data_IF_053534665948
#
_entry.id   IF_053534665948
#
_cell.length_a   1.000
_cell.length_b   1.000
_cell.length_c   1.000
_cell.angle_alpha   90.00
_cell.angle_beta   90.00
_cell.angle_gamma   90.00
#
_symmetry.space_group_name_H-M   'P 1'
#
loop_
_entity.id
_entity.type
_entity.pdbx_description
1 polymer ?
#
# COMPACT_ATOMS: atom_id res chain seq x y z
N UNK A 1 -23.88 -1.17 -33.67
CA UNK A 1 -22.82 -2.35 -32.55
C UNK A 1 -22.24 -1.76 -31.40
N UNK A 2 -22.94 -0.86 -30.45
CA UNK A 2 -22.31 -0.01 -29.57
C UNK A 2 -21.71 -1.23 -28.71
N UNK A 3 -20.42 -1.02 -28.54
CA UNK A 3 -19.49 -1.75 -27.59
C UNK A 3 -19.77 -1.23 -26.20
N UNK A 4 -20.23 -2.37 -25.21
CA UNK A 4 -20.37 -1.74 -23.69
C UNK A 4 -18.92 -1.46 -23.35
N UNK A 5 -18.75 -0.22 -23.04
CA UNK A 5 -17.60 0.11 -22.27
C UNK A 5 -17.78 -0.58 -20.87
N UNK A 6 -16.72 -1.74 -21.05
CA UNK A 6 -16.91 -2.48 -19.47
C UNK A 6 -16.77 -1.66 -18.67
N UNK A 7 -18.19 -1.59 -18.00
CA UNK A 7 -18.47 -1.30 -16.49
C UNK A 7 -17.02 -1.69 -15.44
N UNK A 8 -16.30 -0.81 -14.74
CA UNK A 8 -15.72 -1.10 -13.77
C UNK A 8 -14.25 -1.02 -13.78
N UNK A 9 -13.73 -0.73 -15.27
CA UNK A 9 -12.01 -0.42 -15.25
C UNK A 9 -11.34 1.17 -15.25
N UNK A 10 -10.94 1.33 -14.12
CA UNK A 10 -10.63 3.15 -13.76
C UNK A 10 -8.93 2.73 -13.09
N UNK A 11 -8.63 3.55 -13.46
CA UNK A 11 -7.19 3.87 -12.64
C UNK A 11 -7.20 5.31 -12.24
N UNK A 12 -6.20 5.20 -11.25
CA UNK A 12 -6.41 6.80 -10.75
C UNK A 12 -5.42 7.12 -9.86
N UNK A 13 -4.94 8.33 -10.06
CA UNK A 13 -4.08 9.28 -8.91
C UNK A 13 -4.35 10.06 -7.99
N UNK A 14 -4.00 9.76 -6.78
CA UNK A 14 -5.13 9.99 -5.27
C UNK A 14 -4.38 11.27 -5.44
N UNK A 15 -5.09 12.70 -5.22
CA UNK A 15 -4.80 13.77 -4.75
C UNK A 15 -4.29 13.52 -3.02
N UNK A 16 -3.18 14.31 -2.71
CA UNK A 16 -2.59 14.21 -1.30
C UNK A 16 -2.07 13.00 -1.13
N UNK A 17 -1.63 12.48 -1.58
CA UNK A 17 -0.51 11.05 -1.74
C UNK A 17 0.92 11.73 -2.61
N UNK A 18 1.79 11.41 -2.16
CA UNK A 18 3.19 10.97 -2.62
C UNK A 18 2.83 10.95 -4.59
N UNK A 19 3.27 11.55 -5.17
CA UNK A 19 3.15 11.89 -6.55
C UNK A 19 3.94 10.49 -7.38
N UNK A 20 3.53 9.02 -8.06
CA UNK A 20 4.06 7.93 -8.28
C UNK A 20 5.32 8.81 -9.11
N UNK A 21 6.59 8.20 -8.99
CA UNK A 21 8.03 8.66 -9.25
C UNK A 21 8.08 7.86 -10.77
N UNK A 22 6.69 7.81 -12.10
CA UNK A 22 6.63 7.00 -13.02
C UNK A 22 5.47 7.48 -13.31
N UNK A 23 5.22 7.04 -14.78
CA UNK A 23 3.83 6.63 -15.35
C UNK A 23 2.97 5.39 -14.83
N UNK A 24 2.63 5.75 -14.05
CA UNK A 24 1.26 4.81 -13.15
C UNK A 24 0.50 5.14 -12.44
N UNK A 25 -0.87 4.79 -11.79
CA UNK A 25 -1.77 5.20 -10.87
C UNK A 25 -1.32 4.14 -9.18
N UNK A 26 -2.03 5.15 -8.51
CA UNK A 26 -1.70 4.57 -6.87
C UNK A 26 -3.10 3.26 -6.98
N UNK A 27 -3.81 3.01 -8.10
CA UNK A 27 -4.48 1.75 -7.92
C UNK A 27 -5.03 1.66 -9.42
N UNK A 28 -5.53 0.45 -9.75
CA UNK A 28 -6.43 0.15 -11.11
C UNK A 28 -7.57 -0.79 -10.32
N UNK A 29 -8.79 -0.52 -10.76
CA UNK A 29 -9.69 -1.39 -10.60
C UNK A 29 -9.87 -2.25 -11.82
N UNK A 30 -10.41 -3.67 -11.94
CA UNK A 30 -11.16 -3.99 -12.73
C UNK A 30 -11.82 -5.19 -12.42
N UNK A 31 -13.46 -5.05 -12.74
CA UNK A 31 -14.34 -5.69 -11.91
C UNK A 31 -14.16 -5.23 -10.49
N UNK A 32 -14.57 -6.24 -9.75
CA UNK A 32 -14.48 -6.03 -8.28
C UNK A 32 -12.84 -6.21 -7.54
N UNK A 33 -11.71 -6.63 -8.50
CA UNK A 33 -10.67 -6.65 -7.75
C UNK A 33 -10.19 -4.91 -7.80
N UNK A 34 -9.33 -4.64 -7.00
CA UNK A 34 -8.58 -3.52 -6.74
C UNK A 34 -6.84 -3.75 -6.83
N UNK A 35 -6.36 -3.86 -7.38
CA UNK A 35 -4.65 -3.94 -7.59
C UNK A 35 -4.29 -2.29 -7.16
N UNK A 36 -3.81 -1.78 -6.12
CA UNK A 36 -2.64 -1.06 -5.11
C UNK A 36 -1.43 -1.56 -5.92
N UNK A 37 -0.93 -0.28 -6.61
CA UNK A 37 0.70 -0.43 -6.84
C UNK A 37 1.40 -0.15 -5.63
N UNK A 38 2.95 -0.68 -5.62
CA UNK A 38 3.55 -0.74 -4.96
C UNK A 38 3.49 0.53 -4.25
N UNK A 39 3.55 0.37 -2.91
CA UNK A 39 3.43 1.51 -2.41
C UNK A 39 4.53 1.54 -0.96
N UNK A 40 4.95 2.71 -0.87
CA UNK A 40 6.27 3.11 0.00
C UNK A 40 5.64 3.98 1.21
N UNK A 41 6.61 4.39 2.30
CA UNK A 41 6.14 5.35 3.57
C UNK A 41 7.05 7.00 2.66
N UNK A 42 6.41 7.28 2.05
CA UNK A 42 6.44 8.76 1.02
C UNK A 42 5.80 9.41 1.13
N UNK A 43 5.70 11.09 1.75
CA UNK A 43 4.10 11.53 2.36
C UNK A 43 4.19 12.15 1.09
N UNK A 44 3.38 13.04 1.19
CA UNK A 44 3.08 13.70 -0.38
C UNK A 44 4.02 15.18 -0.40
N UNK A 45 4.81 15.27 0.24
CA UNK A 45 5.83 16.13 0.31
C UNK A 45 7.17 15.81 -0.45
N UNK A 46 7.27 14.19 -0.59
CA UNK A 46 8.18 13.28 -0.91
C UNK A 46 9.39 13.12 0.47
N UNK A 47 9.31 13.56 1.89
CA UNK A 47 10.02 13.12 2.79
C UNK A 47 9.48 11.34 3.14
N UNK A 48 10.33 11.11 3.68
CA UNK A 48 9.80 9.68 3.87
C UNK A 48 9.77 9.57 5.39
N UNK A 49 8.72 8.34 5.95
CA UNK A 49 8.30 8.50 7.03
C UNK A 49 8.74 7.43 7.75
N UNK A 50 9.97 7.12 8.89
CA UNK A 50 10.74 6.54 9.57
C UNK A 50 11.91 6.48 8.90
N UNK A 51 12.25 7.84 7.92
CA UNK A 51 14.06 8.38 7.50
C UNK A 51 14.42 9.75 8.35
N UNK A 52 13.76 9.75 9.84
CA UNK A 52 14.02 11.09 10.41
C UNK A 52 15.28 11.56 10.51
N UNK A 53 15.86 13.01 10.91
CA UNK A 53 17.25 12.72 11.00
C UNK A 53 17.53 13.13 12.21
N UNK A 54 19.02 12.77 12.63
CA UNK A 54 19.22 12.82 14.45
C UNK A 54 19.62 14.13 14.44
N UNK A 55 20.51 14.26 15.55
CA UNK A 55 20.96 15.74 15.94
C UNK A 55 22.28 15.62 15.03
N UNK A 56 22.85 14.43 14.57
CA UNK A 56 23.96 14.75 13.99
C UNK A 56 23.59 14.99 12.10
N UNK A 57 22.21 14.97 11.82
CA UNK A 57 22.28 14.88 10.33
C UNK A 57 21.97 14.25 9.89
N UNK A 58 22.17 12.74 10.49
CA UNK A 58 21.95 11.34 9.90
C UNK A 58 20.85 10.73 9.50
N UNK A 59 19.78 10.27 9.29
CA UNK A 59 18.93 10.16 8.70
C UNK A 59 18.58 8.49 9.67
N UNK A 60 18.05 8.09 10.57
CA UNK A 60 17.34 7.06 11.05
C UNK A 60 16.23 6.42 10.70
N UNK A 61 16.97 5.11 10.03
CA UNK A 61 15.84 4.34 9.31
C UNK A 61 15.26 3.28 10.24
N UNK A 62 13.69 3.55 10.61
CA UNK A 62 12.67 3.12 11.60
C UNK A 62 11.89 2.16 10.54
N UNK A 63 11.80 0.62 10.77
CA UNK A 63 11.00 -0.23 9.90
C UNK A 63 9.57 -0.26 10.49
N UNK A 64 8.97 -0.26 11.79
CA UNK A 64 8.19 0.12 12.40
C UNK A 64 7.38 1.15 11.57
N UNK A 65 8.11 2.82 12.38
CA UNK A 65 7.17 3.44 11.23
C UNK A 65 7.21 3.83 9.61
N UNK A 66 8.04 3.21 9.02
CA UNK A 66 8.20 2.94 7.53
C UNK A 66 6.75 1.54 7.51
N UNK A 67 6.51 0.76 8.27
CA UNK A 67 5.27 0.04 7.74
C UNK A 67 4.05 0.34 8.19
N UNK A 68 3.67 1.13 8.86
CA UNK A 68 2.80 1.84 9.50
C UNK A 68 2.14 3.29 8.64
N UNK A 69 3.55 3.24 8.13
CA UNK A 69 2.85 4.91 6.95
C UNK A 69 2.72 3.96 5.76
N UNK A 70 3.49 2.81 5.36
CA UNK A 70 2.97 2.57 4.10
C UNK A 70 1.88 1.97 4.19
N UNK A 71 0.95 1.15 5.36
CA UNK A 71 -0.13 0.56 5.60
C UNK A 71 -1.36 1.61 6.08
N UNK A 72 -0.70 2.77 6.18
CA UNK A 72 -1.68 3.81 6.30
C UNK A 72 -1.96 4.20 5.25
N UNK A 73 -0.66 4.77 4.16
CA UNK A 73 -1.18 4.87 2.37
C UNK A 73 -1.78 3.81 2.21
N UNK A 74 -1.77 2.96 2.09
CA UNK A 74 -2.74 1.47 1.58
C UNK A 74 -4.01 2.18 1.82
N UNK A 75 -4.74 2.11 3.13
CA UNK A 75 -5.84 2.79 3.46
C UNK A 75 -6.18 3.83 2.74
N UNK A 76 -5.70 4.60 2.48
CA UNK A 76 -6.19 6.06 2.13
C UNK A 76 -6.22 5.51 -0.05
N UNK A 77 -5.51 5.04 -0.09
CA UNK A 77 -5.74 4.89 -1.33
C UNK A 77 -7.25 3.90 -1.32
N UNK A 78 -6.87 3.04 -0.99
CA UNK A 78 -8.22 1.85 -1.00
C UNK A 78 -9.38 2.81 -0.30
N UNK A 79 -9.78 3.67 0.25
CA UNK A 79 -10.78 4.40 1.18
C UNK A 79 -11.24 5.36 -0.48
N UNK A 80 -9.94 5.54 -1.54
CA UNK A 80 -10.60 6.77 -2.59
C UNK A 80 -11.09 6.04 -3.86
N UNK A 81 -10.86 4.55 -3.25
CA UNK A 81 -11.12 3.40 -4.26
C UNK A 81 -12.71 3.05 -3.60
N UNK A 82 -13.36 3.27 -2.97
CA UNK A 82 -14.35 2.72 -2.65
C UNK A 82 -14.05 1.44 -1.65
N UNK A 83 -12.80 1.35 -1.35
CA UNK A 83 -12.87 -0.18 -0.33
C UNK A 83 -12.06 0.46 0.99
N UNK A 84 -11.60 -0.62 1.76
CA UNK A 84 -11.14 -0.60 3.04
C UNK A 84 -9.94 -1.67 2.53
N UNK A 85 -9.69 -1.57 3.90
CA UNK A 85 -8.34 -2.38 4.62
C UNK A 85 -8.97 -3.53 4.95
N UNK A 86 -10.13 -4.39 5.21
CA UNK A 86 -11.24 -5.01 5.00
C UNK A 86 -11.38 -6.07 3.47
N UNK A 87 -11.47 -5.49 2.85
CA UNK A 87 -11.29 -5.80 1.59
C UNK A 87 -10.12 -6.25 0.94
N UNK A 88 -9.22 -6.64 1.49
CA UNK A 88 -7.72 -6.69 0.98
C UNK A 88 -7.33 -8.18 1.52
N UNK A 89 -7.35 -8.82 -0.04
CA UNK A 89 -7.10 -10.28 -0.55
C UNK A 89 -5.71 -11.06 -0.23
N UNK A 90 -5.11 -10.08 -0.84
CA UNK A 90 -3.49 -10.55 -1.04
C UNK A 90 -2.40 -9.04 -0.41
N UNK A 91 -1.15 -9.71 0.00
CA UNK A 91 -0.40 -8.24 0.32
C UNK A 91 0.90 -8.90 -0.10
N UNK A 92 1.52 -8.84 -0.84
CA UNK A 92 3.12 -9.00 -1.23
C UNK A 92 4.02 -7.75 -0.59
N UNK A 93 5.00 -8.03 0.15
CA UNK A 93 5.68 -7.01 0.64
C UNK A 93 7.50 -7.15 0.35
N UNK A 94 8.00 -6.13 0.35
CA UNK A 94 9.54 -6.51 -0.53
C UNK A 94 10.17 -5.74 0.94
N UNK A 95 11.24 -6.40 1.70
CA UNK A 95 11.68 -5.62 2.32
C UNK A 95 13.38 -5.62 1.66
N UNK A 96 14.57 -4.82 2.34
CA UNK A 96 15.92 -4.45 1.53
C UNK A 96 16.35 -5.33 2.75
N UNK A 97 16.23 -6.06 3.96
CA UNK A 97 16.66 -6.65 5.04
C UNK A 97 15.80 -7.09 6.02
N UNK A 98 16.11 -8.78 5.43
CA UNK A 98 14.98 -9.44 6.37
C UNK A 98 15.10 -9.75 8.17
N UNK A 99 16.42 -9.24 8.14
CA UNK A 99 16.46 -8.71 9.67
C UNK A 99 15.12 -7.57 10.93
N UNK A 100 14.65 -6.85 9.27
CA UNK A 100 13.59 -6.22 9.44
C UNK A 100 12.29 -6.98 9.94
N UNK A 101 12.29 -7.96 9.49
CA UNK A 101 10.80 -8.70 9.74
C UNK A 101 10.22 -9.14 10.62
N UNK A 102 10.60 -9.03 11.98
CA UNK A 102 10.27 -8.69 13.36
C UNK A 102 9.48 -7.18 13.32
N UNK A 103 10.14 -6.18 12.96
CA UNK A 103 9.46 -5.05 13.38
C UNK A 103 8.16 -4.91 12.21
N UNK A 104 8.54 -5.35 11.00
CA UNK A 104 7.67 -4.99 10.16
C UNK A 104 6.47 -6.23 10.21
N UNK A 105 6.38 -7.20 11.69
CA UNK A 105 5.55 -8.09 11.52
C UNK A 105 4.60 -7.51 12.57
N UNK A 106 5.56 -6.93 13.77
CA UNK A 106 4.62 -6.69 14.91
C UNK A 106 3.60 -5.40 14.57
N UNK A 107 4.01 -4.87 13.53
CA UNK A 107 3.12 -3.25 13.17
C UNK A 107 1.84 -4.23 12.34
N UNK A 108 2.61 -5.35 11.60
CA UNK A 108 1.52 -5.58 10.45
C UNK A 108 0.06 -6.18 11.43
N UNK A 109 0.71 -6.73 12.44
CA UNK A 109 -0.30 -7.31 13.21
C UNK A 109 -1.57 -6.33 13.92
N UNK A 110 -0.92 -5.00 13.93
CA UNK A 110 -2.02 -3.93 14.13
C UNK A 110 -3.28 -3.65 13.41
N UNK A 111 -3.21 -3.97 12.25
CA UNK A 111 -3.54 -3.46 11.12
C UNK A 111 -4.45 -4.90 10.32
N UNK A 112 -3.86 -6.45 10.71
CA UNK A 112 -4.42 -7.46 9.89
C UNK A 112 -4.27 -8.63 10.66
N UNK A 113 -5.00 -9.25 11.35
CA UNK A 113 -5.35 -11.07 12.22
C UNK A 113 -5.17 -11.89 11.49
N UNK A 114 -5.32 -13.06 12.08
CA UNK A 114 -5.24 -14.58 11.05
C UNK A 114 -6.47 -14.59 10.27
N UNK A 115 -7.48 -14.07 10.17
CA UNK A 115 -8.31 -13.62 9.20
C UNK A 115 -8.22 -12.87 7.99
N UNK A 116 -7.17 -12.10 8.03
CA UNK A 116 -6.70 -11.18 7.00
C UNK A 116 -6.07 -12.04 5.81
N UNK A 117 -5.56 -10.77 4.70
CA UNK A 117 -5.11 -11.06 3.05
C UNK A 117 -4.31 -12.36 3.62
N UNK A 118 -3.73 -13.14 2.21
CA UNK A 118 -2.63 -14.11 1.96
C UNK A 118 -1.51 -13.33 2.05
N UNK A 119 -0.64 -13.50 2.35
CA UNK A 119 0.69 -12.71 2.41
C UNK A 119 1.56 -13.57 1.84
N UNK A 120 2.75 -12.89 1.31
CA UNK A 120 4.27 -13.14 1.00
C UNK A 120 5.21 -12.09 1.12
N UNK A 121 6.02 -12.16 1.96
CA UNK A 121 7.46 -11.56 2.14
C UNK A 121 8.43 -12.01 1.75
N UNK A 122 9.54 -10.85 0.98
CA UNK A 122 10.53 -11.17 0.58
C UNK A 122 11.94 -10.09 0.76
N UNK A 123 12.77 -10.21 0.77
CA UNK A 123 13.97 -9.29 0.44
C UNK A 123 14.44 -9.16 -1.01
N UNK A 124 14.88 -7.75 -1.21
CA UNK A 124 14.74 -7.55 -2.60
C UNK A 124 16.30 -6.68 -2.63
N UNK A 125 17.35 -6.34 -3.49
CA UNK A 125 18.41 -5.88 -3.45
C UNK A 125 18.27 -4.13 -2.89
N UNK A 126 17.44 -3.90 -3.99
CA UNK A 126 17.12 -2.48 -3.00
C UNK A 126 15.55 -1.78 -3.71
N UNK A 127 15.05 -0.70 -3.41
CA UNK A 127 13.94 0.10 -3.47
C UNK A 127 14.08 1.09 -4.57
N UNK A 128 12.88 2.24 -4.95
CA UNK A 128 13.77 3.02 -6.10
C UNK A 128 14.20 4.12 -4.68
N UNK A 129 14.68 4.31 -3.06
CA UNK A 129 15.33 5.23 -2.59
C UNK A 129 15.68 4.53 -1.32
N UNK A 130 16.95 5.35 -1.34
CA UNK A 130 17.95 4.53 -0.27
C UNK A 130 17.92 4.59 0.91
N UNK A 131 16.89 5.42 1.27
CA UNK A 131 16.09 5.60 2.55
C UNK A 131 14.67 4.32 2.97
N UNK A 132 14.59 4.02 1.94
CA UNK A 132 13.04 3.02 1.82
C UNK A 132 13.62 1.52 2.40
N UNK A 133 12.78 0.92 3.56
CA UNK A 133 13.53 -0.41 4.18
C UNK A 133 11.97 -1.21 4.06
N UNK A 134 11.06 -0.68 3.26
CA UNK A 134 9.93 -1.32 2.70
C UNK A 134 8.96 -0.91 2.02
N UNK A 135 8.42 -1.85 0.79
CA UNK A 135 7.43 -1.37 -0.20
C UNK A 135 6.43 -2.75 0.36
N UNK A 136 5.06 -2.21 -0.23
CA UNK A 136 3.95 -3.27 -0.20
C UNK A 136 3.35 -3.15 -1.03
N UNK A 137 2.58 -4.38 -1.85
CA UNK A 137 1.90 -4.30 -3.08
C UNK A 137 0.59 -4.80 -2.60
N UNK A 138 -0.70 -4.25 -2.33
CA UNK A 138 -2.27 -4.89 -2.02
C UNK A 138 -3.13 -5.29 -3.26
N UNK A 139 -3.59 -6.21 -3.02
CA UNK A 139 -5.50 -6.67 -3.90
C UNK A 139 -6.22 -7.05 -2.99
N UNK A 140 -7.29 -5.76 -3.33
CA UNK A 140 -8.42 -5.88 -2.32
C UNK A 140 -9.45 -5.88 -3.91
N UNK A 141 -10.77 -7.05 -3.02
CA UNK A 141 -11.45 -7.08 -3.73
C UNK A 141 -12.84 -7.09 -3.07
N UNK A 142 -13.50 -5.81 -4.07
CA UNK A 142 -14.63 -5.30 -3.38
C UNK A 142 -15.69 -4.77 -4.76
N UNK A 143 -17.19 -5.41 -4.89
CA UNK A 143 -18.49 -5.50 -5.58
C UNK A 143 -17.86 -3.73 -6.54
N UNK A 144 -18.72 -3.65 -6.94
CA UNK A 144 -18.38 -1.72 -7.59
C UNK A 144 -19.92 -1.69 -7.04
N UNK A 145 -20.17 -0.37 -6.78
CA UNK A 145 -21.29 0.22 -6.14
C UNK A 145 -21.89 -0.16 -4.44
N UNK A 146 -21.21 -0.97 -4.26
CA UNK A 146 -21.53 -1.59 -2.72
C UNK A 146 -20.75 -0.38 -1.94
N UNK A 147 -21.78 0.33 -0.86
CA UNK A 147 -21.37 1.42 -0.24
C UNK A 147 -19.74 1.01 0.63
N UNK A 148 -19.34 2.00 1.24
CA UNK A 148 -18.61 1.85 2.23
C UNK A 148 -19.03 0.96 3.87
N UNK A 149 -18.58 0.30 4.67
CA UNK A 149 -18.97 -0.68 5.24
C UNK A 149 -20.28 -1.29 5.37
N UNK A 150 -20.85 -1.49 4.04
CA UNK A 150 -21.89 -2.99 4.17
C UNK A 150 -20.89 -3.89 3.69
N UNK A 151 -20.97 -5.52 4.38
CA UNK A 151 -20.66 -6.25 4.01
C UNK A 151 -21.23 -6.90 2.78
N UNK A 152 -20.07 -7.61 1.41
CA UNK A 152 -20.78 -7.99 0.02
C UNK A 152 -21.84 -9.06 0.75
N UNK A 153 -22.79 -8.70 -0.49
CA UNK A 153 -23.76 -10.20 0.10
C UNK A 153 -23.19 -11.75 -0.65
#
# INVERSE_FOLDING_TARGET
>A
MQRNASAGAHSAVVPGKARPRGTFPHFRRAGDLIFVSGTSARRADDSIAGAERDAAGRAVLDIRAQTRAVLENIRDILTSAGASLADVVEVSTYLVNMADFDGYNEVYSEFFGYQGPARTTVAVAQLPHPQLLIEIKAIACRPAGTPPGEEPP
#
